data_IF_576187894960
#
_entry.id   IF_576187894960
#
_cell.length_a   1.000
_cell.length_b   1.000
_cell.length_c   1.000
_cell.angle_alpha   90.00
_cell.angle_beta   90.00
_cell.angle_gamma   90.00
#
_symmetry.space_group_name_H-M   'P 1'
#
loop_
_entity.id
_entity.type
_entity.pdbx_description
1 polymer ?
#
# COMPACT_ATOMS: atom_id res chain seq x y z
N UNK A 1 19.00 10.30 9.66
CA UNK A 1 17.80 8.86 10.14
C UNK A 1 16.80 8.84 10.45
N UNK A 2 16.16 7.90 10.23
CA UNK A 2 14.55 7.45 10.50
C UNK A 2 14.86 7.04 11.99
N UNK A 3 14.38 7.81 12.88
CA UNK A 3 14.42 6.76 14.21
C UNK A 3 14.30 5.50 14.33
N UNK A 4 14.84 4.27 14.46
CA UNK A 4 14.95 3.13 14.30
C UNK A 4 13.35 2.31 15.00
N UNK A 5 13.30 3.09 15.98
CA UNK A 5 12.10 2.27 16.63
C UNK A 5 10.75 2.44 15.89
N UNK A 6 10.71 3.49 15.39
CA UNK A 6 9.56 4.42 14.61
C UNK A 6 9.78 3.96 13.58
N UNK A 7 10.66 3.60 12.79
CA UNK A 7 10.75 2.66 11.46
C UNK A 7 10.64 1.85 11.46
N UNK A 8 10.98 0.72 12.13
CA UNK A 8 10.67 -0.81 12.86
C UNK A 8 9.17 -0.80 12.98
N UNK A 9 8.61 -0.15 13.82
CA UNK A 9 7.76 -0.39 14.05
C UNK A 9 6.29 -0.19 12.86
N UNK A 10 6.68 1.05 11.65
CA UNK A 10 6.19 1.54 10.72
C UNK A 10 5.77 0.36 9.71
N UNK A 11 7.33 -0.06 9.54
CA UNK A 11 7.69 -1.31 8.50
C UNK A 11 7.06 -2.52 8.72
N UNK A 12 7.26 -3.17 10.13
CA UNK A 12 6.33 -3.89 10.48
C UNK A 12 5.28 -4.07 10.10
N UNK A 13 4.51 -2.82 10.50
CA UNK A 13 3.16 -2.56 10.21
C UNK A 13 2.98 -2.67 8.78
N UNK A 14 3.56 -2.78 7.78
CA UNK A 14 3.47 -2.68 5.98
C UNK A 14 3.66 -4.10 6.03
N UNK A 15 4.68 -4.61 6.04
CA UNK A 15 4.95 -6.02 6.18
C UNK A 15 4.18 -7.07 6.40
N UNK A 16 3.13 -7.17 7.76
CA UNK A 16 2.02 -7.74 8.43
C UNK A 16 0.95 -7.22 7.47
N UNK A 17 0.24 -6.10 6.45
CA UNK A 17 -0.44 -6.26 5.58
C UNK A 17 0.02 -6.49 4.65
N UNK A 18 1.32 -6.87 4.00
CA UNK A 18 1.13 -7.48 2.87
C UNK A 18 1.37 -9.02 3.22
N UNK A 19 1.57 -9.68 4.20
CA UNK A 19 1.46 -11.17 4.47
C UNK A 19 0.10 -11.34 4.97
N UNK A 20 -1.15 -10.62 5.05
CA UNK A 20 -2.32 -10.99 4.51
C UNK A 20 -2.76 -10.93 3.63
N UNK A 21 -2.33 -9.82 2.57
CA UNK A 21 -2.64 -9.87 1.24
C UNK A 21 -2.10 -11.26 0.54
N UNK A 22 -0.96 -11.75 0.73
CA UNK A 22 -0.61 -13.07 0.23
C UNK A 22 -1.41 -13.84 0.77
N UNK A 23 -1.60 -13.81 1.96
CA UNK A 23 -2.74 -15.05 2.23
C UNK A 23 -3.97 -15.00 1.46
N UNK A 24 -4.24 -14.12 1.54
CA UNK A 24 -5.62 -13.69 0.37
C UNK A 24 -5.59 -14.51 -0.55
N UNK A 25 -4.68 -14.07 -1.33
CA UNK A 25 -3.82 -14.07 -2.49
C UNK A 25 -4.12 -15.58 -2.87
N UNK A 26 -3.64 -16.52 -2.24
CA UNK A 26 -3.48 -17.65 -1.91
C UNK A 26 -4.67 -18.32 -2.05
N UNK A 27 -5.83 -18.04 -1.22
CA UNK A 27 -7.05 -18.48 -0.94
C UNK A 27 -7.93 -18.31 -2.44
N UNK A 28 -7.82 -17.15 -2.88
CA UNK A 28 -8.10 -17.11 -4.48
C UNK A 28 -7.72 -18.22 -5.53
N UNK A 29 -6.54 -18.29 -5.25
CA UNK A 29 -5.84 -19.68 -6.23
C UNK A 29 -6.13 -20.93 -5.81
N UNK A 30 -6.67 -21.54 -4.97
CA UNK A 30 -7.52 -22.41 -4.39
C UNK A 30 -8.90 -22.62 -4.91
N UNK A 31 -9.40 -21.35 -4.80
CA UNK A 31 -10.80 -21.43 -5.35
C UNK A 31 -10.74 -21.34 -6.83
N UNK A 32 -9.83 -20.58 -7.40
CA UNK A 32 -9.57 -21.47 -8.92
C UNK A 32 -9.43 -22.70 -9.08
N UNK A 33 -8.07 -23.37 -8.46
CA UNK A 33 -7.81 -24.51 -8.41
C UNK A 33 -9.00 -25.20 -8.04
N UNK A 34 -10.24 -25.27 -7.27
CA UNK A 34 -11.27 -25.54 -6.88
C UNK A 34 -12.41 -25.58 -7.33
N UNK A 35 -12.64 -25.01 -8.70
CA UNK A 35 -13.54 -24.36 -9.38
C UNK A 35 -14.61 -23.82 -8.97
N UNK A 36 -14.50 -23.12 -7.41
CA UNK A 36 -15.30 -22.37 -6.99
C UNK A 36 -16.12 -21.28 -7.86
N UNK A 37 -17.34 -20.85 -7.28
CA UNK A 37 -18.08 -20.16 -8.20
C UNK A 37 -17.79 -18.79 -8.57
N UNK A 38 -17.76 -18.26 -9.67
CA UNK A 38 -17.47 -17.09 -10.21
C UNK A 38 -17.45 -16.27 -9.39
N UNK A 39 -18.59 -15.88 -9.08
CA UNK A 39 -18.61 -14.47 -8.32
C UNK A 39 -18.23 -14.33 -6.87
N UNK A 40 -18.18 -15.50 -5.89
CA UNK A 40 -17.60 -15.79 -4.78
C UNK A 40 -15.92 -15.16 -5.36
N UNK A 41 -15.58 -15.71 -6.21
CA UNK A 41 -14.06 -15.25 -6.47
C UNK A 41 -13.78 -14.02 -7.05
N UNK A 42 -15.05 -13.30 -7.42
CA UNK A 42 -14.69 -11.96 -7.81
C UNK A 42 -14.99 -10.83 -6.14
N UNK A 43 -15.93 -11.75 -5.51
CA UNK A 43 -15.89 -10.84 -4.27
C UNK A 43 -14.65 -10.58 -3.13
N UNK A 44 -13.91 -11.78 -3.69
CA UNK A 44 -12.69 -12.13 -2.96
C UNK A 44 -11.03 -11.41 -3.33
N UNK A 45 -11.34 -10.96 -5.42
CA UNK A 45 -10.93 -10.30 -5.69
C UNK A 45 -10.91 -8.92 -5.13
N UNK A 46 -12.23 -8.22 -4.73
CA UNK A 46 -12.43 -6.78 -4.06
C UNK A 46 -12.10 -6.46 -2.98
N UNK A 47 -11.91 -7.60 -2.49
CA UNK A 47 -11.24 -7.90 -0.98
C UNK A 47 -9.53 -7.07 -1.04
N UNK A 48 -9.18 -8.12 -2.00
CA UNK A 48 -7.71 -7.96 -2.30
C UNK A 48 -7.30 -6.61 -2.36
N UNK A 49 -8.11 -5.99 -3.53
CA UNK A 49 -8.31 -4.66 -3.87
C UNK A 49 -8.11 -3.56 -3.04
N UNK A 50 -9.16 -4.02 -1.92
CA UNK A 50 -9.55 -3.00 -1.05
C UNK A 50 -8.21 -2.44 0.61
N UNK A 51 -7.74 -4.04 0.34
CA UNK A 51 -6.79 -3.90 1.46
C UNK A 51 -5.54 -3.33 0.86
N UNK A 52 -4.91 -3.85 -0.66
CA UNK A 52 -4.07 -3.10 -1.55
C UNK A 52 -4.44 -1.68 -1.32
N UNK A 53 -6.11 -1.01 -1.50
CA UNK A 53 -5.71 0.66 -1.37
C UNK A 53 -5.53 0.57 0.28
N UNK A 54 -5.74 0.32 0.98
CA UNK A 54 -5.40 0.83 2.55
C UNK A 54 -4.05 0.63 2.75
N UNK A 55 -3.30 -0.48 2.16
CA UNK A 55 -2.00 -0.03 2.18
C UNK A 55 -1.00 0.96 1.31
N UNK A 56 -1.60 1.16 0.35
CA UNK A 56 -1.05 2.71 0.13
C UNK A 56 -1.19 4.04 0.61
N UNK A 57 -2.62 3.85 1.36
CA UNK A 57 -3.07 5.02 1.97
C UNK A 57 -2.02 4.78 2.94
N UNK A 58 -1.81 3.87 3.79
CA UNK A 58 -0.45 4.21 4.91
C UNK A 58 0.63 4.57 4.54
N UNK A 59 1.19 3.89 3.65
CA UNK A 59 2.39 4.07 2.83
C UNK A 59 2.55 5.75 2.36
N UNK A 60 1.42 6.24 1.63
CA UNK A 60 1.67 7.21 0.96
C UNK A 60 1.89 8.56 1.92
N UNK A 61 0.61 8.55 3.15
CA UNK A 61 0.53 9.03 4.75
C UNK A 61 1.96 9.32 5.21
N UNK A 62 2.67 8.18 5.10
CA UNK A 62 4.44 8.01 5.87
C UNK A 62 5.02 8.76 4.78
N UNK A 63 4.75 8.82 3.72
CA UNK A 63 6.04 9.42 2.80
C UNK A 63 5.79 11.02 2.78
N UNK A 64 4.49 11.47 2.84
CA UNK A 64 3.96 12.65 3.05
C UNK A 64 4.87 13.10 4.20
N UNK A 65 4.09 12.68 5.31
CA UNK A 65 4.43 13.41 6.62
C UNK A 65 6.43 13.27 6.88
N UNK A 66 7.14 12.31 6.21
CA UNK A 66 8.50 12.44 6.60
C UNK A 66 9.42 12.57 5.06
N UNK A 67 9.36 12.03 4.09
CA UNK A 67 10.22 12.46 2.97
C UNK A 67 9.97 13.84 1.92
N UNK A 68 8.72 14.02 2.16
CA UNK A 68 7.98 15.26 1.05
C UNK A 68 8.52 16.08 2.37
N UNK A 69 7.77 16.44 3.44
CA UNK A 69 7.81 17.29 4.88
C UNK A 69 9.36 17.53 4.52
N UNK A 70 9.64 17.16 5.00
CA UNK A 70 11.51 17.47 4.79
C UNK A 70 12.46 17.86 4.07
N UNK A 71 11.75 17.54 2.71
CA UNK A 71 12.38 18.20 1.33
C UNK A 71 11.68 19.49 1.59
N UNK A 72 10.39 19.68 1.56
CA UNK A 72 10.02 20.93 1.25
C UNK A 72 10.50 22.14 2.75
N UNK A 73 11.45 21.34 3.65
CA UNK A 73 11.68 22.37 4.69
C UNK A 73 13.56 22.35 4.27
N UNK A 74 13.69 21.63 3.49
CA UNK A 74 14.96 21.64 2.80
C UNK A 74 15.12 22.72 1.44
N UNK A 75 13.70 22.73 1.34
CA UNK A 75 14.28 23.77 -0.24
C UNK A 75 13.82 22.84 -1.33
N UNK A 76 13.86 21.60 -1.20
CA UNK A 76 13.82 20.63 -2.67
C UNK A 76 12.26 20.63 -2.51
N UNK A 77 12.01 21.66 -3.99
CA UNK A 77 10.56 21.88 -4.26
C UNK A 77 10.19 20.59 -5.22
N UNK A 78 11.16 20.15 -5.51
CA UNK A 78 10.55 18.99 -6.74
C UNK A 78 10.18 17.90 -6.32
N UNK A 79 9.83 17.18 -4.94
CA UNK A 79 9.35 16.16 -4.58
C UNK A 79 7.57 16.98 -4.67
N UNK A 80 7.42 17.90 -3.96
CA UNK A 80 5.95 18.32 -4.76
C UNK A 80 5.89 17.51 -6.28
N UNK A 81 6.17 17.96 -7.30
CA UNK A 81 5.77 17.55 -8.53
C UNK A 81 5.92 16.36 -8.83
N UNK A 82 6.94 15.55 -8.41
CA UNK A 82 6.71 13.94 -8.24
C UNK A 82 5.47 13.46 -7.06
N UNK A 83 5.48 14.47 -6.21
CA UNK A 83 3.99 13.58 -5.13
C UNK A 83 2.66 13.95 -6.12
N UNK A 84 2.43 15.35 -6.93
CA UNK A 84 1.80 15.20 -8.05
C UNK A 84 1.51 14.51 -9.01
N UNK A 85 2.71 14.18 -9.74
CA UNK A 85 2.57 13.11 -10.59
C UNK A 85 2.19 11.62 -10.14
N UNK A 86 2.44 10.87 -8.77
CA UNK A 86 2.23 10.33 -8.54
C UNK A 86 0.45 9.55 -7.92
N UNK A 87 0.10 10.70 -7.47
CA UNK A 87 -1.52 10.42 -7.24
C UNK A 87 -2.06 10.27 -8.26
N UNK A 88 -1.57 11.34 -9.65
CA UNK A 88 -2.36 11.43 -10.85
C UNK A 88 -2.39 10.02 -11.30
N UNK A 89 -1.28 9.18 -11.30
CA UNK A 89 -1.10 7.54 -11.76
C UNK A 89 -2.04 6.78 -10.60
N UNK A 90 -2.39 7.61 -9.43
CA UNK A 90 -3.05 6.84 -8.57
C UNK A 90 -4.73 6.57 -8.81
N UNK A 91 -5.11 8.08 -9.48
CA UNK A 91 -6.35 8.15 -9.60
C UNK A 91 -6.95 8.17 -10.79
N UNK A 92 -6.14 7.19 -11.49
CA UNK A 92 -6.49 6.65 -12.73
C UNK A 92 -7.87 5.98 -12.93
#
# INVERSE_FOLDING_TARGET
>A
ALSSAASDVYKRQLLNRLSRIEGQVRGIRRMVENDAYCPDILVQVSAVNAALNSFNKVLLANHIRTCVADDIREGKDATVDELVATLQKLMK
#
